data_IF_741783023881
#
_entry.id   IF_741783023881
#
_cell.length_a   1.000
_cell.length_b   1.000
_cell.length_c   1.000
_cell.angle_alpha   90.00
_cell.angle_beta   90.00
_cell.angle_gamma   90.00
#
_symmetry.space_group_name_H-M   'P 1'
#
loop_
_entity.id
_entity.type
_entity.pdbx_description
1 polymer ?
#
# COMPACT_ATOMS: atom_id res chain seq x y z
N UNK A 1 -12.60 1.66 -20.38
CA UNK A 1 -12.66 0.68 -18.91
C UNK A 1 -12.27 -0.71 -19.43
N UNK A 2 -12.35 -1.33 -20.48
CA UNK A 2 -12.08 -2.59 -20.79
C UNK A 2 -11.07 -3.22 -21.02
N UNK A 3 -9.82 -2.36 -21.07
CA UNK A 3 -8.47 -2.69 -21.72
C UNK A 3 -7.84 -3.34 -20.72
N UNK A 4 -7.88 -2.97 -19.73
CA UNK A 4 -7.00 -3.01 -18.05
C UNK A 4 -7.42 -4.70 -17.53
N UNK A 5 -9.16 -5.31 -18.35
CA UNK A 5 -8.81 -6.65 -17.68
C UNK A 5 -8.48 -7.40 -17.92
N UNK A 6 -7.83 -7.34 -19.33
CA UNK A 6 -7.68 -8.49 -20.28
C UNK A 6 -6.32 -8.88 -19.98
N UNK A 7 -5.71 -8.18 -18.83
CA UNK A 7 -3.86 -8.13 -18.55
C UNK A 7 -4.10 -8.68 -17.35
N UNK A 8 -4.53 -8.75 -16.30
CA UNK A 8 -4.93 -9.59 -15.37
C UNK A 8 -5.54 -11.03 -14.90
N UNK A 9 -6.34 -11.28 -15.55
CA UNK A 9 -7.01 -12.55 -15.86
C UNK A 9 -8.62 -12.32 -14.86
N UNK A 10 -9.30 -13.34 -14.97
CA UNK A 10 -10.72 -12.75 -15.21
C UNK A 10 -11.17 -12.60 -13.42
N UNK A 11 -10.28 -13.16 -12.81
CA UNK A 11 -10.92 -12.72 -11.03
C UNK A 11 -9.54 -13.05 -9.97
N UNK A 12 -9.39 -11.73 -9.93
CA UNK A 12 -7.65 -11.94 -9.23
C UNK A 12 -8.49 -11.98 -6.87
N UNK A 13 -9.61 -11.81 -6.63
CA UNK A 13 -10.15 -12.07 -5.41
C UNK A 13 -10.92 -13.16 -5.31
N UNK A 14 -10.54 -13.46 -4.29
CA UNK A 14 -11.94 -14.90 -3.86
C UNK A 14 -12.70 -14.24 -3.19
N UNK A 15 -13.69 -15.09 -3.43
CA UNK A 15 -15.10 -14.42 -3.17
C UNK A 15 -15.25 -14.36 -1.51
N UNK A 16 -14.44 -14.83 -0.88
CA UNK A 16 -14.43 -14.42 0.88
C UNK A 16 -13.59 -12.71 0.77
N UNK A 17 -12.43 -12.82 -0.08
CA UNK A 17 -11.62 -10.80 -0.33
C UNK A 17 -12.63 -10.31 -0.91
N UNK A 18 -13.86 -10.42 -2.05
CA UNK A 18 -14.40 -9.65 -2.62
C UNK A 18 -15.73 -9.33 -1.78
N UNK A 19 -16.27 -9.90 -0.61
CA UNK A 19 -17.00 -9.42 0.58
C UNK A 19 -16.41 -8.82 0.98
N UNK A 20 -15.18 -8.56 1.99
CA UNK A 20 -14.25 -8.56 2.56
C UNK A 20 -14.45 -6.68 2.36
N UNK A 21 -13.99 -7.13 0.92
CA UNK A 21 -13.35 -5.36 0.10
C UNK A 21 -15.14 -4.98 -0.12
N UNK A 22 -15.99 -5.18 -0.46
CA UNK A 22 -17.81 -4.56 -0.17
C UNK A 22 -18.03 -4.22 0.62
N UNK A 23 -17.53 -4.39 1.99
CA UNK A 23 -18.00 -4.48 3.34
C UNK A 23 -17.02 -2.95 3.72
N UNK A 24 -15.89 -2.78 3.24
CA UNK A 24 -14.99 -1.64 3.53
C UNK A 24 -15.63 -0.32 3.73
N UNK A 25 -15.66 0.61 4.23
CA UNK A 25 -15.88 1.70 4.70
C UNK A 25 -14.90 2.89 3.55
N UNK A 26 -15.06 3.43 2.25
CA UNK A 26 -14.08 4.65 2.04
C UNK A 26 -14.37 5.73 2.38
N UNK A 27 -13.46 6.30 2.22
CA UNK A 27 -12.03 6.51 1.93
C UNK A 27 -11.00 6.01 3.08
N UNK A 28 -10.31 4.84 2.31
CA UNK A 28 -9.40 4.28 3.18
C UNK A 28 -7.98 4.67 3.23
N UNK A 29 -7.33 4.28 4.55
CA UNK A 29 -5.93 5.01 4.48
C UNK A 29 -5.19 3.70 4.14
N UNK A 30 -3.87 3.84 3.26
CA UNK A 30 -3.24 3.23 2.88
C UNK A 30 -1.94 3.19 2.91
N UNK A 31 -1.00 2.41 2.92
CA UNK A 31 0.61 2.44 3.42
C UNK A 31 1.38 1.61 2.56
N UNK A 32 2.43 2.27 1.71
CA UNK A 32 3.28 1.40 0.88
C UNK A 32 4.72 1.27 1.95
N UNK A 33 5.66 0.38 1.93
CA UNK A 33 6.76 0.78 1.72
C UNK A 33 8.02 0.29 1.04
N UNK A 34 9.13 0.97 0.97
CA UNK A 34 9.97 0.57 0.19
C UNK A 34 10.99 1.11 0.32
N UNK A 35 12.12 1.87 -0.78
CA UNK A 35 13.84 2.00 -0.76
C UNK A 35 13.56 3.07 -1.61
N UNK A 36 14.33 4.40 -1.17
CA UNK A 36 14.36 5.28 -1.75
C UNK A 36 13.75 6.43 -2.10
N UNK A 37 13.61 7.56 -2.71
CA UNK A 37 12.11 8.65 -2.79
C UNK A 37 11.17 8.41 -2.79
N UNK A 38 10.35 9.15 -2.34
CA UNK A 38 8.89 9.12 -2.22
C UNK A 38 8.48 8.58 -3.58
N UNK A 39 8.81 9.34 -4.78
CA UNK A 39 8.33 9.65 -6.29
C UNK A 39 8.74 7.56 -6.87
N UNK A 40 9.88 7.11 -6.39
CA UNK A 40 9.73 5.77 -6.62
C UNK A 40 9.54 4.80 -5.94
N UNK A 41 9.11 5.09 -4.38
CA UNK A 41 8.34 4.01 -3.54
C UNK A 41 6.35 4.14 -4.14
N UNK A 42 6.10 5.73 -4.62
CA UNK A 42 4.96 6.15 -5.42
C UNK A 42 4.39 5.32 -6.77
N UNK A 43 5.51 4.73 -7.39
CA UNK A 43 5.34 3.74 -8.98
C UNK A 43 4.94 2.90 -8.54
N UNK A 44 4.91 2.18 -7.38
CA UNK A 44 4.51 0.61 -6.84
C UNK A 44 2.51 0.32 -6.73
N UNK A 45 2.17 -0.83 -7.43
CA UNK A 45 1.06 -1.32 -7.67
C UNK A 45 0.40 -1.65 -5.91
N UNK A 46 1.07 -2.39 -5.45
CA UNK A 46 0.64 -3.07 -4.10
C UNK A 46 0.47 -1.82 -2.92
N UNK A 47 -0.25 -1.43 -1.94
CA UNK A 47 -0.61 -0.85 -0.73
C UNK A 47 -1.03 -1.87 -0.15
N UNK A 48 -0.81 -1.78 1.51
CA UNK A 48 -1.89 -2.18 2.38
C UNK A 48 -1.90 -1.24 3.38
N UNK A 49 -3.53 -1.93 3.94
CA UNK A 49 -4.09 -1.11 5.04
C UNK A 49 -3.35 -1.22 6.36
N UNK A 50 -2.04 -2.06 6.53
CA UNK A 50 -1.38 -2.49 7.66
C UNK A 50 -0.37 -1.82 8.03
N UNK A 51 0.30 -0.69 8.45
CA UNK A 51 1.33 0.14 8.49
C UNK A 51 2.62 -0.77 8.74
N UNK A 52 2.22 -1.89 9.78
CA UNK A 52 3.29 -2.94 10.12
C UNK A 52 3.86 -3.53 8.91
N UNK A 53 3.00 -3.85 8.15
CA UNK A 53 3.73 -4.40 7.20
C UNK A 53 4.42 -3.59 6.32
N UNK A 54 3.82 -2.71 5.50
CA UNK A 54 4.36 -1.32 5.29
C UNK A 54 5.86 -1.06 5.71
N UNK A 55 6.27 -0.89 6.91
CA UNK A 55 7.17 -1.04 7.75
C UNK A 55 8.21 -2.17 7.57
N UNK A 56 7.67 -3.52 7.61
CA UNK A 56 8.35 -4.63 7.22
C UNK A 56 8.84 -4.19 5.64
N UNK A 57 8.19 -3.86 4.63
CA UNK A 57 8.93 -3.67 3.31
C UNK A 57 10.05 -3.09 3.32
N UNK A 58 9.92 -1.78 4.01
CA UNK A 58 10.29 -0.57 4.07
C UNK A 58 12.08 -0.81 4.86
N UNK A 59 12.07 -1.41 5.90
CA UNK A 59 12.52 -1.90 6.84
C UNK A 59 14.02 -3.17 7.06
N UNK A 60 13.09 -4.28 6.75
CA UNK A 60 13.34 -5.76 6.84
C UNK A 60 13.64 -6.33 5.76
N UNK A 61 12.46 -6.49 4.48
CA UNK A 61 12.84 -6.84 3.64
C UNK A 61 14.28 -6.55 2.90
N UNK A 62 14.46 -4.71 2.65
CA UNK A 62 15.30 -4.62 1.57
C UNK A 62 17.11 -5.32 2.32
N UNK A 63 16.85 -5.23 4.11
CA UNK A 63 18.14 -6.11 4.28
C UNK A 63 18.42 -7.61 3.82
N UNK A 64 17.52 -8.19 3.72
CA UNK A 64 17.46 -9.72 3.47
C UNK A 64 18.11 -9.93 1.90
N UNK A 65 17.72 -8.44 1.35
CA UNK A 65 18.72 -8.58 -0.34
C UNK A 65 20.01 -8.06 -0.38
N UNK A 66 20.38 -7.48 1.11
CA UNK A 66 21.12 -6.36 0.92
C UNK A 66 21.33 -4.99 0.32
N UNK A 67 19.91 -4.92 0.27
CA UNK A 67 19.77 -3.38 0.08
C UNK A 67 20.00 -2.29 0.92
N UNK A 68 21.36 -1.56 0.63
CA UNK A 68 21.50 -0.26 1.73
C UNK A 68 20.85 1.20 1.45
N UNK A 69 20.09 0.80 0.85
CA UNK A 69 19.14 2.41 0.62
C UNK A 69 18.40 3.07 1.72
N UNK A 70 18.16 4.10 1.32
CA UNK A 70 17.19 4.99 2.76
C UNK A 70 15.68 4.05 2.00
N UNK A 71 15.17 3.64 4.05
CA UNK A 71 13.88 3.34 3.71
C UNK A 71 12.93 4.47 3.52
N UNK A 72 11.82 4.00 2.99
CA UNK A 72 10.48 5.48 2.91
C UNK A 72 9.02 4.41 3.16
N UNK A 73 8.85 5.22 3.62
CA UNK A 73 7.05 4.72 3.90
C UNK A 73 6.43 5.93 3.97
N UNK A 74 5.53 6.00 3.23
CA UNK A 74 4.50 6.73 2.05
C UNK A 74 2.90 6.25 2.93
N UNK A 75 2.14 7.07 3.19
CA UNK A 75 0.48 6.97 2.89
C UNK A 75 -0.17 7.71 2.09
N UNK A 76 -1.57 7.39 1.90
CA UNK A 76 -2.32 8.02 1.45
C UNK A 76 -4.05 7.72 1.27
N UNK A 77 -4.87 8.20 1.02
CA UNK A 77 -6.25 8.37 0.84
C UNK A 77 -6.77 7.82 -0.11
N UNK A 78 -7.09 6.41 -0.46
CA UNK A 78 -7.60 6.00 -1.81
C UNK A 78 -9.51 5.72 -1.69
N UNK A 79 -9.99 6.33 -2.86
CA UNK A 79 -11.66 6.02 -2.75
C UNK A 79 -11.81 4.40 -3.23
N UNK A 80 -13.17 3.82 -3.58
CA UNK A 80 -13.43 2.52 -3.69
C UNK A 80 -12.87 2.25 -5.56
N UNK A 81 -13.13 3.18 -6.25
CA UNK A 81 -13.06 3.53 -8.00
C UNK A 81 -11.38 3.40 -8.00
N UNK A 82 -10.42 3.72 -7.28
CA UNK A 82 -9.18 3.31 -6.76
C UNK A 82 -8.20 2.15 -7.04
N UNK A 83 -9.26 1.57 -6.18
CA UNK A 83 -8.68 -0.03 -5.57
C UNK A 83 -9.67 -0.80 -7.16
N UNK A 84 -8.34 -1.64 -7.47
CA UNK A 84 -8.64 -2.43 -8.80
C UNK A 84 -8.94 -4.00 -7.96
N UNK A 85 -8.84 -4.44 -6.39
CA UNK A 85 -8.51 -5.42 -6.00
C UNK A 85 -7.60 -5.27 -4.16
N UNK A 86 -8.19 -6.18 -3.53
CA UNK A 86 -8.43 -6.45 -2.17
C UNK A 86 -7.62 -8.06 -2.19
N UNK A 87 -6.46 -8.32 -1.65
CA UNK A 87 -5.74 -9.01 -1.94
C UNK A 87 -5.58 -9.80 -0.05
N UNK A 88 -5.48 -11.20 0.39
CA UNK A 88 -5.24 -11.55 2.03
C UNK A 88 -4.43 -12.87 2.18
N UNK A 89 -4.66 -12.99 1.39
CA UNK A 89 -3.93 -14.90 1.24
C UNK A 89 -2.83 -14.57 2.57
N UNK A 90 -1.96 -13.58 1.66
CA UNK A 90 -0.92 -13.49 2.97
C UNK A 90 -1.25 -13.15 4.67
N UNK A 91 -2.40 -12.32 4.76
CA UNK A 91 -2.55 -11.63 6.06
C UNK A 91 -1.92 -10.07 5.99
N UNK A 92 -1.53 -9.89 4.69
CA UNK A 92 -1.04 -8.33 4.01
C UNK A 92 -2.13 -7.00 4.18
N UNK A 93 -3.50 -7.60 3.68
CA UNK A 93 -4.80 -6.29 3.37
C UNK A 93 -4.17 -5.23 2.64
N UNK A 94 -3.55 -6.31 1.38
CA UNK A 94 -2.34 -5.43 0.47
C UNK A 94 -4.36 -5.10 -0.66
N UNK A 95 -3.93 -3.95 -1.19
CA UNK A 95 -4.89 -3.01 -2.06
C UNK A 95 -4.14 -2.80 -3.51
N UNK A 96 -4.80 -3.69 -4.45
CA UNK A 96 -3.68 -2.94 -5.53
C UNK A 96 -4.60 -1.67 -6.26
N UNK A 97 -3.63 -0.79 -6.09
CA UNK A 97 -4.10 0.86 -6.60
C UNK A 97 -3.21 1.12 -7.73
N UNK A 98 -3.62 0.43 -8.82
CA UNK A 98 -2.64 0.41 -9.93
C UNK A 98 -1.79 2.06 -10.98
N UNK A 99 -3.10 3.18 -10.61
CA UNK A 99 -2.75 4.24 -10.69
C UNK A 99 -1.61 5.05 -9.20
N UNK A 100 -1.68 4.86 -8.07
CA UNK A 100 -1.47 5.34 -7.24
C UNK A 100 -0.13 6.71 -7.34
N UNK A 101 0.82 6.30 -8.52
CA UNK A 101 1.54 7.96 -8.90
C UNK A 101 0.82 9.21 -9.64
N UNK A 102 -0.35 8.66 -9.52
CA UNK A 102 -1.61 10.31 -10.06
C UNK A 102 -1.68 10.73 -9.12
N UNK A 103 -1.67 9.74 -7.29
CA UNK A 103 -2.13 10.85 -6.43
C UNK A 103 -0.71 10.96 -5.21
N UNK A 104 0.33 11.30 -6.08
CA UNK A 104 1.85 11.52 -5.63
C UNK A 104 1.31 12.73 -4.77
N UNK A 105 0.71 13.93 -5.21
CA UNK A 105 1.07 15.33 -4.17
C UNK A 105 0.30 15.25 -3.03
N UNK A 106 -1.21 14.06 -3.03
CA UNK A 106 -1.61 13.60 -2.04
C UNK A 106 -1.00 12.88 -0.65
N UNK A 107 -0.04 12.48 -0.99
CA UNK A 107 0.93 11.00 -0.46
C UNK A 107 1.92 11.81 0.73
N UNK A 108 1.76 11.17 1.61
CA UNK A 108 2.99 11.45 3.20
C UNK A 108 3.38 10.78 3.14
N UNK A 109 4.73 11.40 3.70
CA UNK A 109 5.81 10.47 4.10
C UNK A 109 5.23 9.75 5.64
N UNK A 110 5.51 8.73 5.75
CA UNK A 110 5.05 8.76 7.64
C UNK A 110 6.50 8.14 8.12
N UNK A 111 6.45 9.67 8.81
CA UNK A 111 8.14 9.51 9.73
C UNK A 111 7.45 8.68 11.17
N UNK A 112 8.28 7.90 11.63
CA UNK A 112 8.28 7.14 12.91
C UNK A 112 7.90 7.96 14.20
N UNK A 113 7.43 9.34 13.78
CA UNK A 113 7.04 10.46 14.94
C UNK A 113 6.16 10.08 15.44
N UNK A 114 5.59 9.06 16.19
CA UNK A 114 5.10 8.99 16.64
C UNK A 114 5.78 9.64 17.86
N UNK A 115 4.49 10.51 18.48
CA UNK A 115 5.40 11.51 19.57
C UNK A 115 5.74 10.51 20.98
N UNK A 116 6.90 10.54 21.04
CA UNK A 116 7.24 10.18 22.39
C UNK A 116 6.74 11.14 23.16
N UNK A 117 5.39 11.37 23.28
CA UNK A 117 5.23 11.93 24.95
C UNK A 117 6.36 11.33 25.79
N UNK A 118 7.42 12.43 26.16
CA UNK A 118 8.33 12.18 27.31
C UNK A 118 6.88 12.33 28.31
N UNK A 119 6.67 11.52 28.68
CA UNK A 119 6.05 11.46 30.18
C UNK A 119 7.22 11.78 30.84
N UNK A 120 6.83 12.76 31.98
CA UNK A 120 7.61 13.55 32.71
C UNK A 120 8.09 13.11 34.04
#
# INVERSE_FOLDING_TARGET
MDEFAEAWGPTLMTSEEEKKFEAMEFPLTVYRGGTGSIDEVAQGVSWTLDLEIAKFYALDWPKRWGIEREPMIVSMQVEWDDVFAFLNGRKESELLVPFASFFRDAMTEVTDRVDVRLAG
#
